data_IF_332484984255
#
_entry.id   IF_332484984255
#
_cell.length_a   1.000
_cell.length_b   1.000
_cell.length_c   1.000
_cell.angle_alpha   90.00
_cell.angle_beta   90.00
_cell.angle_gamma   90.00
#
_symmetry.space_group_name_H-M   'P 1'
#
loop_
_entity.id
_entity.type
_entity.pdbx_description
1 polymer ?
#
# COMPACT_ATOMS: atom_id res chain seq x y z
N UNK A 1 -5.46 -18.92 2.11
CA UNK A 1 -6.99 -19.19 2.65
C UNK A 1 -7.02 -20.44 3.12
N UNK A 2 -6.37 -21.53 3.81
CA UNK A 2 -7.18 -22.05 4.35
C UNK A 2 -5.91 -22.76 5.28
N UNK A 3 -5.62 -21.77 6.71
CA UNK A 3 -5.37 -21.92 7.87
C UNK A 3 -5.55 -20.87 8.44
N UNK A 4 -5.66 -20.77 9.80
CA UNK A 4 -5.62 -20.06 11.02
C UNK A 4 -7.14 -19.03 10.86
N UNK A 5 -7.67 -19.90 11.67
CA UNK A 5 -7.89 -18.91 13.49
C UNK A 5 -8.74 -20.25 14.00
N UNK A 6 -7.07 -21.04 14.67
CA UNK A 6 -7.47 -22.42 15.91
C UNK A 6 -7.28 -21.42 17.04
N UNK A 7 -8.37 -20.94 17.85
CA UNK A 7 -8.35 -20.59 18.98
C UNK A 7 -8.32 -21.92 19.95
N UNK A 8 -7.48 -22.25 21.12
CA UNK A 8 -6.95 -23.54 21.37
C UNK A 8 -7.84 -23.14 23.13
N UNK A 9 -9.55 -24.34 23.01
CA UNK A 9 -9.65 -24.68 24.23
C UNK A 9 -9.86 -26.14 23.93
N UNK A 10 -9.50 -27.10 24.47
CA UNK A 10 -10.24 -28.59 24.67
C UNK A 10 -10.87 -28.50 25.98
N UNK A 11 -11.48 -29.17 25.32
CA UNK A 11 -12.82 -30.20 25.90
C UNK A 11 -14.05 -30.73 25.74
N UNK A 12 -14.00 -31.56 24.80
CA UNK A 12 -15.01 -32.71 24.30
C UNK A 12 -16.25 -31.56 24.56
N UNK A 13 -16.87 -31.08 23.21
CA UNK A 13 -18.10 -30.94 22.22
C UNK A 13 -18.04 -30.79 21.14
N UNK A 14 -18.46 -31.84 20.71
CA UNK A 14 -19.09 -31.42 18.87
C UNK A 14 -20.07 -30.32 18.74
N UNK A 15 -19.46 -28.94 18.89
CA UNK A 15 -20.39 -28.13 18.24
C UNK A 15 -19.46 -27.68 16.93
N UNK A 16 -21.07 -28.42 16.05
CA UNK A 16 -20.58 -27.70 14.85
C UNK A 16 -20.40 -26.26 14.59
N UNK A 17 -19.06 -26.36 14.20
CA UNK A 17 -18.40 -25.09 13.87
C UNK A 17 -19.86 -24.18 12.87
N UNK A 18 -20.51 -23.16 13.40
CA UNK A 18 -21.66 -22.28 12.96
C UNK A 18 -20.39 -21.53 11.98
N UNK A 19 -20.02 -22.10 11.12
CA UNK A 19 -19.18 -20.99 9.74
C UNK A 19 -20.09 -19.90 9.55
N UNK A 20 -19.74 -18.62 10.13
CA UNK A 20 -20.14 -17.72 9.93
C UNK A 20 -19.92 -16.78 8.72
N UNK A 21 -21.30 -17.18 7.56
CA UNK A 21 -21.09 -16.47 6.66
C UNK A 21 -20.08 -15.34 6.49
N UNK A 22 -19.02 -15.02 5.20
CA UNK A 22 -18.31 -13.74 5.95
C UNK A 22 -19.74 -12.87 5.32
N UNK A 23 -20.52 -13.14 4.07
CA UNK A 23 -21.29 -12.32 3.41
C UNK A 23 -22.57 -11.76 4.32
N UNK A 24 -22.71 -12.20 5.97
CA UNK A 24 -23.82 -11.77 6.66
C UNK A 24 -23.11 -10.79 7.59
N UNK A 25 -21.57 -10.53 7.62
CA UNK A 25 -20.76 -8.98 8.03
C UNK A 25 -21.84 -7.90 7.55
N UNK A 26 -21.35 -6.95 8.95
CA UNK A 26 -21.37 -5.68 8.34
C UNK A 26 -20.27 -5.13 7.84
N UNK A 27 -20.77 -4.14 6.75
CA UNK A 27 -19.34 -3.60 5.83
C UNK A 27 -18.36 -3.37 6.91
N UNK A 28 -18.45 -2.74 7.87
CA UNK A 28 -17.08 -2.22 8.68
C UNK A 28 -16.37 -3.49 9.04
N UNK A 29 -17.15 -4.58 9.60
CA UNK A 29 -16.36 -5.79 10.07
C UNK A 29 -15.93 -6.59 8.51
N UNK A 30 -16.17 -6.46 7.64
CA UNK A 30 -15.74 -6.85 6.22
C UNK A 30 -14.65 -6.11 5.31
N UNK A 31 -14.83 -4.60 5.58
CA UNK A 31 -13.82 -3.87 5.52
C UNK A 31 -12.11 -4.30 6.43
N UNK A 32 -12.83 -4.32 8.17
CA UNK A 32 -11.72 -4.39 8.93
C UNK A 32 -10.70 -5.75 8.61
N UNK A 33 -11.71 -6.95 8.10
CA UNK A 33 -11.16 -8.12 7.68
C UNK A 33 -10.36 -8.13 6.83
N UNK A 34 -10.52 -7.17 5.38
CA UNK A 34 -10.34 -6.94 3.93
C UNK A 34 -8.66 -5.90 4.52
N UNK A 35 -8.59 -5.20 5.36
CA UNK A 35 -7.72 -4.31 5.78
C UNK A 35 -6.47 -5.77 6.17
N UNK A 36 -6.95 -6.74 6.85
CA UNK A 36 -5.13 -7.37 7.19
C UNK A 36 -5.45 -8.43 6.26
N UNK A 37 -5.92 -8.41 5.15
CA UNK A 37 -5.74 -9.89 3.86
C UNK A 37 -4.57 -9.11 3.28
N UNK A 38 -3.50 -10.39 2.54
CA UNK A 38 -2.29 -9.43 1.76
C UNK A 38 -3.09 -9.19 0.27
N UNK A 39 -2.02 -8.48 -0.41
CA UNK A 39 -2.44 -8.11 -2.14
C UNK A 39 -3.12 -9.19 -2.47
N UNK A 40 -2.82 -10.48 -2.84
CA UNK A 40 -3.07 -11.81 -3.31
C UNK A 40 -4.40 -11.92 -3.16
N UNK A 41 -4.71 -12.04 -1.65
CA UNK A 41 -5.46 -12.18 -0.88
C UNK A 41 -6.66 -11.39 -1.42
N UNK A 42 -6.78 -10.00 -1.69
CA UNK A 42 -7.97 -9.15 -1.65
C UNK A 42 -8.12 -8.94 -3.42
N UNK A 43 -6.95 -9.60 -4.49
CA UNK A 43 -7.51 -9.36 -5.65
C UNK A 43 -8.05 -10.87 -6.04
N UNK A 44 -8.23 -11.67 -5.14
CA UNK A 44 -8.80 -13.22 -5.29
C UNK A 44 -10.31 -12.76 -5.04
N UNK A 45 -10.39 -12.32 -3.52
CA UNK A 45 -11.91 -11.83 -3.15
C UNK A 45 -12.28 -10.89 -3.91
N UNK A 46 -11.73 -9.40 -4.62
CA UNK A 46 -12.55 -8.41 -5.24
C UNK A 46 -12.60 -9.42 -6.52
N UNK A 47 -12.47 -10.44 -6.76
CA UNK A 47 -12.89 -11.45 -7.68
C UNK A 47 -14.09 -11.81 -7.34
N UNK A 48 -14.25 -12.14 -6.12
CA UNK A 48 -15.91 -12.91 -5.34
C UNK A 48 -16.70 -12.06 -5.35
N UNK A 49 -17.92 -12.04 -6.22
CA UNK A 49 -18.86 -11.45 -5.74
C UNK A 49 -19.05 -9.73 -6.07
N UNK A 50 -19.68 -9.04 -4.88
CA UNK A 50 -19.77 -7.38 -5.05
C UNK A 50 -18.48 -7.13 -4.13
N UNK A 51 -17.76 -7.99 -3.66
CA UNK A 51 -16.78 -7.45 -2.77
C UNK A 51 -15.55 -6.45 -3.12
N UNK A 52 -15.91 -6.50 -4.58
CA UNK A 52 -14.84 -5.20 -5.04
C UNK A 52 -14.69 -4.25 -4.41
N UNK A 53 -15.81 -3.54 -4.30
CA UNK A 53 -16.32 -1.81 -3.77
C UNK A 53 -15.82 -2.09 -2.57
N UNK A 54 -15.68 -3.40 -1.84
CA UNK A 54 -15.28 -3.47 0.20
C UNK A 54 -13.78 -3.66 -0.32
N UNK A 55 -13.44 -3.73 -1.26
CA UNK A 55 -11.82 -4.19 -1.46
C UNK A 55 -11.66 -2.91 -1.80
N UNK A 56 -11.78 -2.03 -2.85
CA UNK A 56 -11.59 -0.41 -2.62
C UNK A 56 -11.72 0.12 -1.83
N UNK A 57 -12.60 0.21 -0.75
CA UNK A 57 -13.27 0.98 0.32
C UNK A 57 -12.47 0.81 1.61
N UNK A 58 -12.02 -0.64 1.56
CA UNK A 58 -10.66 -1.48 2.66
C UNK A 58 -9.73 -0.58 2.28
N UNK A 59 -8.98 0.03 0.93
CA UNK A 59 -8.13 0.77 0.74
C UNK A 59 -6.93 0.76 1.31
N UNK A 60 -7.11 0.65 2.94
CA UNK A 60 -5.55 0.87 3.68
C UNK A 60 -4.69 -0.54 3.09
N UNK A 61 -4.17 -0.14 2.19
CA UNK A 61 -3.06 -0.72 1.77
C UNK A 61 -2.03 -0.45 2.36
N UNK A 62 -1.26 -2.02 3.07
CA UNK A 62 -0.02 -1.50 4.10
C UNK A 62 0.89 -1.75 3.19
N UNK A 63 2.13 -0.93 3.02
CA UNK A 63 4.03 -1.40 2.79
C UNK A 63 4.14 -1.36 3.50
N UNK A 64 5.03 -2.32 3.88
CA UNK A 64 5.97 -1.79 4.31
C UNK A 64 7.63 -0.19 4.28
N UNK A 65 7.38 -0.48 2.47
CA UNK A 65 8.13 0.34 2.04
C UNK A 65 7.81 0.28 0.76
N UNK A 66 7.53 1.82 -0.03
CA UNK A 66 7.65 2.11 -1.63
C UNK A 66 8.82 2.76 -1.85
N UNK A 67 9.57 2.17 -3.21
CA UNK A 67 10.54 2.70 -3.38
C UNK A 67 10.05 3.17 -5.02
N UNK A 68 10.78 4.43 -5.20
CA UNK A 68 10.46 5.06 -6.58
C UNK A 68 11.97 5.10 -7.46
N UNK A 69 12.71 4.51 -8.10
CA UNK A 69 13.46 4.47 -9.10
C UNK A 69 13.53 4.87 -10.40
N UNK A 70 14.25 5.89 -10.59
CA UNK A 70 14.12 6.83 -11.83
C UNK A 70 15.42 6.90 -12.69
N UNK A 71 16.30 6.15 -12.41
CA UNK A 71 17.88 5.48 -12.74
C UNK A 71 17.94 5.53 -14.41
N UNK A 72 17.13 4.68 -14.95
CA UNK A 72 17.10 3.95 -15.98
C UNK A 72 15.66 4.09 -16.94
N UNK A 73 14.54 3.49 -15.90
CA UNK A 73 13.15 3.55 -16.36
C UNK A 73 12.70 4.21 -15.04
N UNK A 74 11.69 5.23 -15.30
CA UNK A 74 10.93 4.83 -13.96
C UNK A 74 10.08 3.51 -13.30
N UNK A 75 10.42 3.24 -12.50
CA UNK A 75 10.13 1.70 -11.74
C UNK A 75 9.54 2.39 -10.20
N UNK A 76 7.96 2.22 -10.01
CA UNK A 76 7.70 2.16 -8.63
C UNK A 76 7.45 0.85 -8.24
N UNK A 77 7.88 0.46 -7.04
CA UNK A 77 8.23 -1.26 -6.48
C UNK A 77 7.16 -0.56 -4.86
N UNK A 78 6.29 -1.57 -4.45
CA UNK A 78 5.49 -0.93 -3.42
C UNK A 78 6.10 -2.85 -2.52
N UNK A 79 6.66 -2.66 -1.20
CA UNK A 79 6.78 -4.34 -0.43
C UNK A 79 5.92 -3.61 0.29
N UNK A 80 5.18 -5.19 0.58
CA UNK A 80 4.60 -5.85 1.69
C UNK A 80 5.19 -6.85 2.53
N UNK A 81 4.79 -7.12 3.59
CA UNK A 81 4.89 -7.69 5.03
C UNK A 81 5.56 -9.03 4.82
N UNK A 82 4.29 -9.81 3.15
CA UNK A 82 4.56 -10.97 3.23
C UNK A 82 4.97 -11.48 1.51
N UNK A 83 4.87 -10.71 0.42
CA UNK A 83 5.31 -10.76 -1.02
C UNK A 83 6.15 -9.40 -0.86
N UNK A 84 6.56 -9.93 -2.53
CA UNK A 84 7.67 -9.16 -3.23
C UNK A 84 7.23 -8.06 -3.88
N UNK A 85 8.04 -6.90 -4.07
CA UNK A 85 8.23 -6.07 -5.28
C UNK A 85 6.42 -6.39 -6.25
N UNK A 86 5.95 -5.16 -6.08
CA UNK A 86 4.44 -5.03 -7.01
C UNK A 86 5.58 -3.91 -8.12
N UNK A 87 5.54 -4.11 -9.24
CA UNK A 87 6.20 -3.17 -10.24
C UNK A 87 4.49 -2.69 -10.49
N UNK A 88 4.71 -1.03 -10.46
CA UNK A 88 3.61 -0.40 -10.65
C UNK A 88 3.61 0.44 -11.90
N UNK A 89 2.41 0.30 -12.65
CA UNK A 89 2.55 1.22 -13.58
C UNK A 89 2.29 2.54 -13.77
N UNK A 90 2.69 3.54 -14.43
CA UNK A 90 2.53 4.99 -14.23
C UNK A 90 1.03 5.43 -14.34
N UNK A 91 0.09 4.71 -15.53
CA UNK A 91 -1.13 5.05 -15.31
C UNK A 91 -2.06 4.97 -14.37
N UNK A 92 -1.35 4.02 -13.53
CA UNK A 92 -2.92 3.63 -12.20
C UNK A 92 -2.16 3.76 -10.76
N UNK A 93 -0.55 4.55 -10.90
CA UNK A 93 -0.08 5.06 -9.28
C UNK A 93 -0.96 5.84 -8.64
N UNK A 94 -2.02 6.60 -9.16
CA UNK A 94 -3.31 7.21 -7.87
C UNK A 94 -4.08 6.40 -7.74
N UNK A 95 -4.38 5.74 -8.43
CA UNK A 95 -5.42 4.38 -7.91
C UNK A 95 -4.88 3.44 -7.05
N UNK A 96 -3.42 2.85 -7.32
CA UNK A 96 -2.84 1.87 -6.68
C UNK A 96 -2.78 2.54 -4.98
N UNK A 97 -2.27 3.84 -4.96
CA UNK A 97 -1.79 4.38 -3.70
C UNK A 97 -2.93 5.03 -2.95
N UNK A 98 -4.24 5.05 -3.54
CA UNK A 98 -5.24 5.84 -2.69
C UNK A 98 -5.49 5.33 -1.62
N UNK A 99 -5.45 6.34 -0.60
CA UNK A 99 -5.89 5.37 0.44
C UNK A 99 -4.52 4.50 1.49
N UNK A 100 -3.62 4.01 0.97
CA UNK A 100 -2.99 3.12 1.21
C UNK A 100 -1.47 3.99 2.01
N UNK A 101 -1.00 3.34 3.00
CA UNK A 101 -0.02 3.52 3.89
C UNK A 101 1.62 3.00 3.92
N UNK A 102 2.25 3.52 3.89
CA UNK A 102 3.60 3.09 4.12
C UNK A 102 4.58 3.72 5.14
N UNK A 103 5.25 3.00 5.68
CA UNK A 103 6.77 3.59 6.58
C UNK A 103 7.23 3.95 6.32
N UNK A 104 8.25 3.98 5.18
CA UNK A 104 9.41 4.30 4.61
C UNK A 104 9.22 4.54 2.79
N UNK A 105 8.88 5.56 2.29
CA UNK A 105 9.13 6.57 1.06
C UNK A 105 10.35 6.52 0.71
N UNK A 106 10.75 5.91 -0.47
CA UNK A 106 12.31 6.31 -0.96
C UNK A 106 12.33 6.50 -2.32
N UNK A 107 12.75 7.36 -2.69
CA UNK A 107 12.95 7.92 -3.46
C UNK A 107 14.08 8.03 -4.39
N UNK A 108 14.86 7.47 -5.29
CA UNK A 108 16.22 7.28 -6.05
C UNK A 108 16.01 7.60 -7.46
N UNK A 109 16.75 8.07 -8.08
CA UNK A 109 17.79 8.49 -9.33
C UNK A 109 17.59 9.65 -10.16
N UNK A 110 17.94 9.58 -11.22
CA UNK A 110 17.33 11.14 -12.33
C UNK A 110 16.06 10.94 -12.29
N UNK A 111 15.86 12.80 -11.31
CA UNK A 111 14.17 12.68 -12.12
C UNK A 111 14.01 13.88 -13.27
N UNK A 112 12.83 13.65 -14.28
CA UNK A 112 12.94 13.76 -15.03
C UNK A 112 11.06 14.51 -14.99
N UNK A 113 10.82 14.74 -16.15
CA UNK A 113 9.13 15.25 -16.13
C UNK A 113 8.05 14.19 -16.42
N UNK A 114 8.53 12.98 -16.47
CA UNK A 114 7.49 11.80 -16.40
C UNK A 114 8.14 11.26 -14.53
N UNK A 115 8.85 11.00 -13.93
CA UNK A 115 9.05 10.74 -13.27
C UNK A 115 8.79 11.16 -11.72
N UNK A 116 8.54 13.10 -12.39
CA UNK A 116 7.83 14.04 -11.16
C UNK A 116 6.36 13.85 -11.49
N UNK A 117 5.95 13.48 -12.20
CA UNK A 117 4.22 13.49 -12.26
C UNK A 117 4.37 12.26 -11.40
N UNK A 118 4.86 11.04 -11.87
CA UNK A 118 4.65 10.13 -10.84
C UNK A 118 4.65 10.18 -9.34
N UNK A 119 5.66 10.37 -9.32
CA UNK A 119 5.74 10.97 -7.47
C UNK A 119 5.37 11.53 -7.35
N UNK A 120 4.89 12.85 -7.54
CA UNK A 120 3.97 13.90 -7.25
C UNK A 120 2.45 13.01 -7.33
N UNK A 121 2.12 12.47 -7.55
CA UNK A 121 0.83 11.63 -7.49
C UNK A 121 0.92 10.15 -6.89
N UNK A 122 1.67 9.60 -6.51
CA UNK A 122 1.78 9.04 -5.46
C UNK A 122 2.12 9.62 -3.85
N UNK A 123 2.98 10.80 -3.91
CA UNK A 123 2.91 11.69 -2.91
C UNK A 123 2.01 12.05 -2.43
N UNK A 124 1.36 12.44 -3.14
CA UNK A 124 -0.40 12.77 -2.81
C UNK A 124 -1.08 11.87 -2.19
N UNK A 125 -1.28 10.97 -3.05
CA UNK A 125 -2.14 9.35 -2.25
C UNK A 125 -1.54 8.71 -1.51
N UNK A 126 -0.59 8.33 -1.26
CA UNK A 126 0.29 7.21 -0.13
C UNK A 126 0.49 8.07 0.98
N UNK A 127 -0.11 7.50 2.33
CA UNK A 127 0.57 7.92 3.62
C UNK A 127 1.69 7.60 3.66
N UNK A 128 2.71 8.37 4.45
CA UNK A 128 4.03 7.93 4.61
C UNK A 128 4.32 8.77 6.23
N UNK A 129 5.69 8.04 6.96
CA UNK A 129 6.06 8.62 8.00
C UNK A 129 7.08 8.91 7.97
N UNK A 130 7.84 8.32 6.89
CA UNK A 130 9.69 8.55 6.76
C UNK A 130 9.43 8.57 5.14
N UNK A 131 10.12 9.85 4.76
CA UNK A 131 10.90 9.88 3.48
C UNK A 131 12.54 10.14 3.47
N UNK A 132 12.95 8.96 2.37
CA UNK A 132 14.23 9.05 2.07
C UNK A 132 14.55 8.90 0.39
N UNK A 133 15.29 9.95 0.17
CA UNK A 133 15.35 10.76 -1.02
C UNK A 133 17.10 10.86 -1.48
N UNK A 134 17.10 10.00 -2.53
CA UNK A 134 18.80 10.14 -3.15
C UNK A 134 18.82 10.97 -4.18
N UNK A 135 18.76 12.16 -4.77
CA UNK A 135 18.75 12.62 -6.03
C UNK A 135 20.15 12.60 -6.83
N UNK A 136 20.57 12.29 -8.14
CA UNK A 136 21.89 12.28 -9.12
C UNK A 136 21.86 13.31 -9.71
N UNK A 137 20.77 14.66 -9.63
CA UNK A 137 20.57 15.36 -10.64
C UNK A 137 20.33 16.62 -10.24
N UNK A 138 20.58 18.13 -10.14
CA UNK A 138 20.40 19.47 -9.95
C UNK A 138 18.66 19.56 -10.06
N UNK A 139 18.28 19.17 -11.41
CA UNK A 139 16.83 19.04 -11.33
C UNK A 139 15.76 18.98 -10.33
N UNK A 140 16.41 17.88 -8.98
CA UNK A 140 15.30 17.79 -8.26
C UNK A 140 15.14 18.78 -6.86
N UNK A 141 15.62 19.97 -6.98
CA UNK A 141 15.68 20.86 -6.08
C UNK A 141 14.19 21.37 -6.30
N UNK A 142 13.40 21.27 -6.94
CA UNK A 142 12.05 21.91 -7.24
C UNK A 142 11.33 20.50 -6.65
N UNK A 143 11.09 19.41 -6.61
CA UNK A 143 10.64 18.47 -6.09
C UNK A 143 10.42 18.38 -4.20
N UNK A 144 11.94 18.56 -3.96
CA UNK A 144 12.28 18.17 -2.47
C UNK A 144 11.26 19.48 -1.70
N UNK A 145 11.40 20.71 -2.34
CA UNK A 145 10.69 22.03 -1.93
C UNK A 145 9.11 21.92 -2.08
N UNK A 146 8.57 20.86 -2.79
CA UNK A 146 7.11 20.52 -2.71
C UNK A 146 6.98 19.23 -1.91
N UNK A 147 7.96 18.57 -1.27
CA UNK A 147 7.64 17.29 -0.76
C UNK A 147 7.92 18.17 0.92
N UNK A 148 8.77 18.74 1.25
CA UNK A 148 8.72 19.24 2.53
C UNK A 148 7.72 20.47 2.56
N UNK A 149 6.90 21.13 1.67
CA UNK A 149 5.96 22.46 2.29
C UNK A 149 4.40 20.99 2.15
N UNK A 150 4.37 20.30 1.68
CA UNK A 150 3.46 19.48 1.15
C UNK A 150 2.54 18.76 2.25
N UNK A 151 3.42 18.26 3.18
CA UNK A 151 2.68 17.37 3.98
C UNK A 151 3.33 17.75 5.47
N UNK A 152 2.27 17.80 6.55
CA UNK A 152 2.36 18.02 7.67
C UNK A 152 2.28 16.27 8.84
N UNK A 153 3.14 15.85 9.53
CA UNK A 153 3.32 14.29 10.09
C UNK A 153 4.67 13.81 9.48
N UNK A 154 5.21 14.43 8.63
CA UNK A 154 6.68 13.23 8.25
C UNK A 154 7.42 13.32 9.27
N UNK A 155 7.74 12.16 10.18
CA UNK A 155 8.63 12.07 11.19
C UNK A 155 10.14 12.27 11.17
N UNK A 156 10.61 11.54 9.91
CA UNK A 156 11.84 11.80 9.45
C UNK A 156 11.95 11.67 7.84
N UNK A 157 13.03 13.09 7.69
CA UNK A 157 13.00 13.39 6.14
C UNK A 157 15.11 12.93 6.32
N UNK A 158 15.34 11.69 4.87
CA UNK A 158 17.09 11.45 5.45
C UNK A 158 16.76 12.20 3.42
N UNK A 159 18.36 12.95 3.43
CA UNK A 159 18.71 13.37 2.02
C UNK A 159 19.87 12.81 1.59
N UNK A 160 20.31 12.42 0.73
CA UNK A 160 21.73 11.44 -0.07
C UNK A 160 21.92 11.99 -0.79
#
# INVERSE_FOLDING_TARGET
FSKMFTNQFNEDNDMDLVTFPFDCLPNELKTHVIQHMTLKERENIGSIGNLHELVQIAGFNRFLSVNFNSTNQPVISACDETTELNEIQDNECYQFFKHSTTSVLTIKGNMNDESERNIKSAFKSLSFNELEITFTNDYSGRIISEFLRGRKGIEEVKIH
#
